data_IF_600466194325
#
_entry.id   IF_600466194325
#
_cell.length_a   1.000
_cell.length_b   1.000
_cell.length_c   1.000
_cell.angle_alpha   90.00
_cell.angle_beta   90.00
_cell.angle_gamma   90.00
#
_symmetry.space_group_name_H-M   'P 1'
#
loop_
_entity.id
_entity.type
_entity.pdbx_description
1 polymer ?
#
# COMPACT_ATOMS: atom_id res chain seq x y z
N UNK A 1 -17.38 -6.92 -11.05
CA UNK A 1 -16.49 -6.33 -10.67
C UNK A 1 -16.38 -5.35 -8.76
N UNK A 2 -17.72 -5.06 -8.70
CA UNK A 2 -18.24 -4.41 -7.84
C UNK A 2 -18.40 -5.22 -6.32
N UNK A 3 -18.66 -6.62 -6.75
CA UNK A 3 -18.42 -7.84 -5.57
C UNK A 3 -17.20 -7.83 -4.83
N UNK A 4 -16.07 -7.77 -6.06
CA UNK A 4 -14.74 -7.83 -5.57
C UNK A 4 -14.17 -6.27 -5.05
N UNK A 5 -14.44 -5.42 -4.78
CA UNK A 5 -14.50 -3.99 -4.16
C UNK A 5 -14.98 -4.48 -2.85
N UNK A 6 -15.74 -4.65 -2.62
CA UNK A 6 -16.33 -4.97 -0.89
C UNK A 6 -15.53 -6.35 -0.18
N UNK A 7 -15.25 -7.36 -0.86
CA UNK A 7 -14.65 -8.12 -0.75
C UNK A 7 -13.21 -8.25 0.28
N UNK A 8 -12.69 -6.66 -0.99
CA UNK A 8 -10.67 -6.17 -0.67
C UNK A 8 -10.86 -5.16 0.49
N UNK A 9 -12.40 -4.55 0.77
CA UNK A 9 -12.86 -3.73 2.00
C UNK A 9 -12.77 -4.44 2.84
N UNK A 10 -13.36 -5.47 3.25
CA UNK A 10 -13.54 -6.70 4.12
C UNK A 10 -12.34 -6.95 4.98
N UNK A 11 -11.18 -7.98 3.67
CA UNK A 11 -9.93 -7.71 3.55
C UNK A 11 -8.98 -7.24 4.29
N UNK A 12 -9.11 -5.75 3.92
CA UNK A 12 -7.99 -4.54 4.50
C UNK A 12 -8.84 -4.33 5.81
N UNK A 13 -9.89 -4.18 6.47
CA UNK A 13 -10.09 -3.88 7.09
C UNK A 13 -9.69 -5.46 8.56
N UNK A 14 -10.09 -6.49 7.79
CA UNK A 14 -9.63 -7.17 8.72
C UNK A 14 -8.28 -7.94 9.43
N UNK A 15 -7.26 -7.20 8.37
CA UNK A 15 -5.87 -7.47 8.50
C UNK A 15 -5.39 -6.41 9.37
N UNK A 16 -6.44 -5.01 9.73
CA UNK A 16 -6.02 -4.16 10.87
C UNK A 16 -6.69 -4.55 12.18
N UNK A 17 -7.38 -6.03 12.26
CA UNK A 17 -7.76 -6.13 13.52
C UNK A 17 -6.52 -6.64 14.58
N UNK A 18 -5.54 -7.37 13.82
CA UNK A 18 -4.52 -8.16 14.70
C UNK A 18 -3.69 -7.44 16.00
N UNK A 19 -4.38 -7.32 17.26
CA UNK A 19 -3.72 -6.85 18.18
C UNK A 19 -4.81 -6.82 19.51
N UNK A 20 -4.90 -8.11 20.27
CA UNK A 20 -6.02 -8.00 21.63
C UNK A 20 -4.55 -8.41 22.91
N UNK A 21 -3.79 -9.03 23.06
CA UNK A 21 -3.29 -9.84 24.33
C UNK A 21 -1.89 -9.81 23.87
N UNK A 22 -1.13 -9.42 24.79
CA UNK A 22 -0.12 -9.84 25.58
C UNK A 22 0.81 -9.04 24.29
N UNK A 23 2.23 -9.24 23.54
CA UNK A 23 3.05 -9.12 22.74
C UNK A 23 2.50 -8.28 21.29
N UNK A 24 0.87 -8.57 21.07
CA UNK A 24 0.52 -8.15 20.12
C UNK A 24 -0.46 -6.54 20.21
N UNK A 25 -0.60 -6.41 21.68
CA UNK A 25 -1.62 -4.86 21.85
C UNK A 25 -0.36 -4.35 22.77
N UNK A 26 0.72 -4.74 22.79
CA UNK A 26 2.25 -3.98 23.20
C UNK A 26 2.48 -2.88 21.46
N UNK A 27 2.65 -4.22 20.76
CA UNK A 27 2.93 -3.95 19.20
C UNK A 27 1.97 -2.63 18.61
N UNK A 28 0.86 -3.02 19.05
CA UNK A 28 -0.54 -2.41 18.28
C UNK A 28 -0.49 -0.92 19.20
N UNK A 29 0.03 -0.68 20.06
CA UNK A 29 0.01 0.62 21.10
C UNK A 29 0.86 1.28 20.62
N UNK A 30 2.42 0.32 19.91
CA UNK A 30 3.31 1.58 19.50
C UNK A 30 2.90 2.14 18.09
N UNK A 31 2.37 1.17 16.94
CA UNK A 31 2.04 1.24 15.65
C UNK A 31 0.82 2.50 15.63
N UNK A 32 0.01 2.64 16.73
CA UNK A 32 -1.11 4.08 17.12
C UNK A 32 0.10 4.97 17.55
N UNK A 33 0.58 4.95 18.56
CA UNK A 33 1.95 6.11 18.57
C UNK A 33 2.72 6.58 17.23
N UNK A 34 3.02 5.74 16.33
CA UNK A 34 3.74 6.03 15.24
C UNK A 34 2.64 7.22 14.33
N UNK A 35 1.49 6.50 14.43
CA UNK A 35 0.41 7.66 13.65
C UNK A 35 0.17 9.00 14.26
N UNK A 36 0.67 9.32 15.14
CA UNK A 36 0.66 10.14 16.12
C UNK A 36 2.30 11.67 16.03
N UNK A 37 3.10 10.98 15.56
CA UNK A 37 4.35 11.53 15.17
C UNK A 37 4.23 12.46 13.89
N UNK A 38 4.73 13.80 14.75
CA UNK A 38 4.28 14.98 13.63
C UNK A 38 6.19 15.51 13.43
N UNK A 39 6.99 14.69 13.66
CA UNK A 39 8.53 14.74 12.77
C UNK A 39 9.16 13.24 12.50
N UNK A 40 9.81 13.32 11.65
CA UNK A 40 10.76 11.67 11.76
C UNK A 40 11.60 11.82 11.16
N UNK A 41 12.47 11.17 11.24
CA UNK A 41 13.33 10.58 10.40
C UNK A 41 13.98 9.34 10.48
N UNK A 42 13.94 8.61 9.10
CA UNK A 42 14.08 6.75 9.12
C UNK A 42 15.05 6.70 7.96
N UNK A 43 15.50 5.24 8.00
CA UNK A 43 16.56 5.14 7.09
C UNK A 43 16.14 3.62 6.52
N UNK A 44 15.99 3.32 5.59
CA UNK A 44 15.28 1.81 5.31
C UNK A 44 16.76 1.53 3.68
N UNK A 45 16.68 0.46 3.90
CA UNK A 45 17.42 -0.90 3.20
C UNK A 45 16.66 -2.08 3.13
N UNK A 46 16.06 -2.43 1.60
CA UNK A 46 15.83 -3.56 1.14
C UNK A 46 16.52 -4.37 -0.01
N UNK A 47 16.40 -5.29 0.14
CA UNK A 47 16.83 -6.26 -0.66
C UNK A 47 15.58 -7.36 -1.54
N UNK A 48 15.86 -8.46 -2.24
CA UNK A 48 15.11 -9.60 -2.63
C UNK A 48 16.17 -10.72 -3.38
N UNK A 49 15.45 -11.48 -3.48
CA UNK A 49 15.96 -12.95 -3.47
C UNK A 49 14.40 -13.24 -4.68
N UNK A 50 14.70 -13.75 -5.96
CA UNK A 50 13.77 -14.73 -7.11
C UNK A 50 14.78 -15.71 -7.26
N UNK A 51 13.63 -17.09 -6.75
CA UNK A 51 14.23 -18.21 -7.47
C UNK A 51 12.84 -18.94 -8.42
N UNK A 52 13.06 -19.91 -9.50
CA UNK A 52 12.10 -20.29 -10.09
C UNK A 52 11.95 -21.99 -10.31
N UNK A 53 11.40 -22.74 -9.58
CA UNK A 53 11.10 -24.42 -10.02
C UNK A 53 10.22 -24.52 -10.90
N UNK A 54 9.87 -26.03 -11.54
CA UNK A 54 9.67 -26.83 -12.33
C UNK A 54 8.79 -25.97 -13.72
N UNK A 55 10.15 -25.04 -14.06
CA UNK A 55 9.51 -24.28 -15.42
C UNK A 55 10.32 -24.94 -16.66
N UNK A 56 9.84 -25.27 -17.97
CA UNK A 56 9.99 -25.26 -19.01
C UNK A 56 11.68 -24.92 -19.34
N UNK A 57 12.68 -25.22 -19.85
CA UNK A 57 13.85 -25.27 -20.22
C UNK A 57 13.91 -23.74 -21.17
N UNK A 58 12.88 -23.41 -21.54
CA UNK A 58 12.72 -21.96 -22.50
C UNK A 58 11.99 -21.10 -21.87
N UNK A 59 11.23 -21.19 -20.67
CA UNK A 59 10.97 -20.60 -19.86
C UNK A 59 12.07 -19.84 -18.82
N UNK A 60 13.02 -21.06 -18.38
CA UNK A 60 14.01 -21.18 -17.50
C UNK A 60 14.57 -20.06 -17.99
N UNK A 61 15.16 -20.08 -19.27
CA UNK A 61 16.13 -18.94 -19.89
C UNK A 61 15.89 -17.48 -19.31
N UNK A 62 14.98 -17.04 -19.57
CA UNK A 62 13.77 -16.11 -19.40
C UNK A 62 14.31 -15.68 -18.02
N UNK A 63 13.93 -16.55 -17.27
CA UNK A 63 13.56 -16.49 -15.90
C UNK A 63 14.72 -16.00 -14.97
N UNK A 64 15.82 -17.06 -15.64
CA UNK A 64 17.12 -16.81 -15.22
C UNK A 64 18.06 -15.20 -15.47
N UNK A 65 17.61 -14.21 -16.47
CA UNK A 65 18.13 -13.06 -16.47
C UNK A 65 17.20 -12.10 -15.44
N UNK A 66 15.49 -12.65 -15.41
CA UNK A 66 15.00 -11.55 -14.26
C UNK A 66 15.49 -12.22 -12.97
N UNK A 67 15.92 -13.45 -12.70
CA UNK A 67 16.70 -13.76 -11.60
C UNK A 67 17.54 -13.19 -10.86
N UNK A 68 18.94 -12.82 -12.13
CA UNK A 68 20.07 -12.34 -12.18
C UNK A 68 19.78 -10.49 -11.62
N UNK A 69 19.06 -10.45 -12.56
CA UNK A 69 18.77 -8.87 -11.92
C UNK A 69 17.94 -8.46 -10.89
N UNK A 70 16.84 -9.38 -10.57
CA UNK A 70 16.06 -8.99 -8.99
C UNK A 70 17.15 -9.38 -7.84
N UNK A 71 18.00 -10.52 -7.85
CA UNK A 71 18.68 -10.81 -6.51
C UNK A 71 20.04 -10.07 -6.66
N UNK A 72 20.40 -9.15 -7.23
CA UNK A 72 21.30 -8.22 -7.36
C UNK A 72 20.80 -6.91 -7.10
N UNK A 73 19.17 -6.76 -7.19
CA UNK A 73 18.80 -5.15 -6.96
C UNK A 73 18.78 -5.35 -5.37
N UNK A 74 19.25 -3.60 -4.52
CA UNK A 74 18.56 -3.11 -3.45
C UNK A 74 18.18 -2.29 -3.52
N UNK A 75 17.37 -1.94 -2.59
CA UNK A 75 16.68 0.24 -2.26
C UNK A 75 17.55 0.60 -1.25
N UNK A 76 17.62 1.55 -1.20
CA UNK A 76 17.85 2.37 -0.12
C UNK A 76 16.95 3.37 0.11
N UNK A 77 16.96 4.01 0.83
CA UNK A 77 15.21 5.02 1.14
C UNK A 77 15.88 5.68 2.59
N UNK A 78 16.18 7.06 2.17
CA UNK A 78 16.16 8.37 3.72
C UNK A 78 15.19 9.43 3.72
N UNK A 79 14.60 9.16 4.52
CA UNK A 79 12.95 9.60 4.77
C UNK A 79 13.09 10.79 5.67
N UNK A 80 12.77 11.83 5.74
CA UNK A 80 12.35 13.06 6.64
C UNK A 80 11.46 13.63 6.11
N UNK A 81 10.47 13.62 7.25
CA UNK A 81 8.75 14.10 7.27
C UNK A 81 8.58 15.42 8.62
N UNK A 82 7.63 16.18 8.56
CA UNK A 82 7.06 16.82 9.24
C UNK A 82 5.71 17.34 8.63
N UNK A 83 4.99 17.06 9.78
CA UNK A 83 3.51 17.68 10.28
C UNK A 83 3.48 18.54 11.18
N UNK A 84 1.94 19.35 11.08
CA UNK A 84 1.12 19.83 11.87
C UNK A 84 0.56 18.33 12.48
N UNK A 85 -0.18 18.78 14.15
CA UNK A 85 -0.46 18.11 14.69
C UNK A 85 -1.87 17.62 14.81
N UNK A 86 -2.54 17.74 13.69
CA UNK A 86 -3.29 17.45 12.61
C UNK A 86 -2.98 16.64 11.49
N UNK A 87 -1.90 16.40 11.37
CA UNK A 87 -1.11 16.06 10.04
C UNK A 87 -2.29 16.26 8.75
N UNK A 88 -2.48 17.59 8.65
CA UNK A 88 -2.96 18.25 8.01
C UNK A 88 -2.67 18.91 7.05
N UNK A 89 -1.40 19.67 7.30
CA UNK A 89 -0.62 20.79 6.79
C UNK A 89 1.32 19.89 7.05
N UNK A 90 1.93 19.43 5.98
CA UNK A 90 2.88 18.91 5.99
C UNK A 90 3.85 18.87 4.84
N UNK A 91 5.29 18.38 5.14
CA UNK A 91 6.47 18.41 4.16
C UNK A 91 7.46 16.87 4.14
N UNK A 92 7.46 16.53 3.55
CA UNK A 92 8.59 15.17 3.46
C UNK A 92 9.38 15.16 2.39
N UNK A 93 10.54 14.60 2.79
CA UNK A 93 11.76 14.52 1.23
C UNK A 93 11.65 13.23 1.52
N UNK A 94 12.15 11.86 0.66
CA UNK A 94 12.03 10.85 0.90
C UNK A 94 13.61 11.16 -0.84
N UNK A 95 14.58 10.44 -0.25
CA UNK A 95 15.85 10.14 -0.65
C UNK A 95 15.97 8.45 -1.19
N UNK A 96 15.60 8.21 -2.31
CA UNK A 96 15.93 6.76 -2.98
C UNK A 96 16.77 6.57 -3.56
N UNK A 97 18.08 5.23 -3.43
CA UNK A 97 18.91 4.83 -4.73
C UNK A 97 18.26 3.35 -4.75
N UNK A 98 17.87 3.59 -6.11
CA UNK A 98 17.65 2.42 -6.54
C UNK A 98 19.05 1.37 -7.30
N UNK A 99 18.99 -0.11 -6.86
CA UNK A 99 20.38 -0.55 -7.88
C UNK A 99 19.50 -1.48 -8.30
N UNK A 100 19.66 -2.01 -9.56
CA UNK A 100 18.87 -3.59 -10.25
C UNK A 100 19.98 -3.39 -11.37
N UNK A 101 20.73 -4.89 -10.69
CA UNK A 101 21.36 -5.39 -11.91
C UNK A 101 22.54 -4.96 -11.54
N UNK A 102 23.23 -3.60 -11.57
CA UNK A 102 24.40 -2.84 -11.57
C UNK A 102 24.22 -1.79 -11.50
N UNK A 103 22.97 -1.41 -11.86
CA UNK A 103 22.46 0.12 -12.54
C UNK A 103 21.86 0.91 -11.55
N UNK A 104 22.38 1.81 -10.74
CA UNK A 104 22.03 2.79 -9.70
C UNK A 104 21.21 3.83 -10.16
N UNK A 105 20.34 3.74 -9.87
CA UNK A 105 18.95 5.00 -10.08
C UNK A 105 18.79 6.12 -8.83
N UNK A 106 19.65 6.90 -8.32
CA UNK A 106 18.79 7.81 -7.73
C UNK A 106 17.13 8.50 -7.41
N UNK A 107 16.75 8.60 -6.91
CA UNK A 107 15.40 9.19 -7.40
C UNK A 107 15.21 9.84 -5.41
N UNK A 108 14.88 11.59 -5.90
CA UNK A 108 14.45 12.07 -4.67
C UNK A 108 12.81 12.37 -4.76
N UNK A 109 12.11 12.39 -3.53
CA UNK A 109 10.74 13.03 -3.59
C UNK A 109 10.41 13.78 -2.83
N UNK A 110 9.75 14.72 -3.26
CA UNK A 110 9.31 15.68 -2.17
C UNK A 110 7.99 16.18 -2.19
N UNK A 111 7.28 16.42 -1.17
CA UNK A 111 5.67 16.25 -1.18
C UNK A 111 5.77 17.68 0.19
N UNK A 112 4.56 18.40 -0.55
CA UNK A 112 4.25 19.75 0.11
C UNK A 112 2.88 19.75 0.94
N UNK A 113 2.02 19.55 1.48
CA UNK A 113 1.03 19.09 1.52
C UNK A 113 0.18 20.30 2.43
N UNK A 114 -1.07 20.78 2.27
CA UNK A 114 -2.24 21.45 3.06
C UNK A 114 -3.53 21.60 2.77
N UNK A 115 -3.98 20.68 3.72
CA UNK A 115 -5.78 20.08 3.59
C UNK A 115 -6.19 20.96 4.70
N UNK A 116 -5.93 21.64 5.16
CA UNK A 116 -6.14 22.66 6.53
C UNK A 116 -7.45 23.21 6.37
N UNK A 117 -7.59 23.47 4.61
CA UNK A 117 -8.83 24.03 3.61
C UNK A 117 -9.64 23.33 3.09
N UNK A 118 -10.84 24.05 2.15
CA UNK A 118 -11.90 23.20 1.60
C UNK A 118 -10.79 22.99 0.01
N UNK A 119 -9.80 23.76 -0.18
CA UNK A 119 -8.93 23.78 -1.18
C UNK A 119 -7.62 22.53 -0.92
N UNK A 120 -7.49 21.43 -1.29
CA UNK A 120 -6.25 20.80 -1.46
C UNK A 120 -5.66 21.33 -2.14
N UNK A 121 -4.33 21.37 -1.89
CA UNK A 121 -2.66 22.02 -2.05
C UNK A 121 -1.85 20.72 -1.61
N UNK A 122 -1.57 20.00 -2.63
CA UNK A 122 -0.70 19.21 -2.28
C UNK A 122 0.56 18.90 -3.48
N UNK A 123 1.65 19.13 -3.59
CA UNK A 123 2.47 19.34 -5.00
C UNK A 123 3.33 18.14 -4.50
N UNK A 124 4.09 17.26 -5.16
CA UNK A 124 4.88 16.75 -5.57
C UNK A 124 6.03 17.25 -6.14
N UNK A 125 7.01 16.89 -5.97
CA UNK A 125 8.20 16.77 -6.79
C UNK A 125 8.93 15.83 -7.21
N UNK A 126 9.27 15.06 -8.28
CA UNK A 126 10.24 14.53 -8.24
C UNK A 126 11.76 14.41 -9.15
N UNK A 127 12.60 13.95 -8.58
CA UNK A 127 13.76 14.22 -9.12
C UNK A 127 14.14 12.53 -9.53
N UNK A 128 14.21 12.45 -11.04
CA UNK A 128 14.66 11.10 -11.50
C UNK A 128 15.80 10.86 -12.28
N UNK A 129 16.74 10.24 -12.32
CA UNK A 129 17.80 9.81 -13.32
C UNK A 129 17.63 10.50 -14.63
N UNK A 130 18.57 11.76 -15.08
CA UNK A 130 18.62 12.05 -16.31
C UNK A 130 18.35 11.54 -17.73
N UNK A 131 18.74 10.32 -17.99
CA UNK A 131 18.65 9.53 -18.28
C UNK A 131 17.23 9.12 -18.51
N UNK A 132 16.34 8.96 -17.55
CA UNK A 132 14.61 8.45 -17.39
C UNK A 132 13.79 10.30 -18.08
N UNK A 133 14.27 10.61 -17.20
CA UNK A 133 13.56 12.43 -17.74
C UNK A 133 14.02 12.67 -19.20
N UNK A 134 15.09 12.59 -19.81
CA UNK A 134 15.44 12.70 -21.09
C UNK A 134 14.53 11.78 -22.29
N UNK A 135 13.99 10.35 -21.43
CA UNK A 135 13.35 9.30 -22.09
C UNK A 135 11.63 10.21 -22.30
N UNK A 136 11.45 11.20 -21.38
CA UNK A 136 10.24 11.08 -21.29
C UNK A 136 10.03 13.19 -21.81
N UNK A 137 10.29 13.87 -21.62
CA UNK A 137 11.16 14.84 -22.32
C UNK A 137 12.03 14.79 -23.23
N UNK A 138 12.14 14.32 -24.58
CA UNK A 138 13.32 14.65 -24.92
C UNK A 138 13.71 15.39 -25.76
N UNK A 139 13.29 16.81 -25.76
CA UNK A 139 13.57 17.76 -26.30
C UNK A 139 13.75 19.09 -25.56
N UNK A 140 13.83 18.69 -24.22
CA UNK A 140 14.46 19.47 -23.02
C UNK A 140 15.15 19.01 -22.07
N UNK A 141 16.71 18.73 -22.44
CA UNK A 141 17.68 18.01 -21.53
C UNK A 141 18.07 19.00 -20.25
N UNK A 142 17.16 20.54 -20.21
CA UNK A 142 17.36 20.95 -18.38
C UNK A 142 16.42 20.46 -17.68
N UNK A 143 15.61 20.02 -17.97
CA UNK A 143 14.49 19.63 -17.26
C UNK A 143 15.20 18.29 -16.35
N UNK A 144 15.08 18.53 -14.78
CA UNK A 144 15.23 17.68 -13.97
C UNK A 144 14.25 17.16 -12.80
N UNK A 145 13.31 17.71 -12.68
CA UNK A 145 11.89 17.63 -11.54
C UNK A 145 10.82 17.74 -12.99
N UNK A 146 10.04 16.21 -12.43
CA UNK A 146 8.31 16.57 -12.56
C UNK A 146 8.03 17.04 -11.41
N UNK A 147 6.45 17.66 -12.02
CA UNK A 147 6.06 18.20 -10.63
C UNK A 147 4.44 17.99 -11.36
N UNK A 148 3.99 17.19 -9.59
CA UNK A 148 2.54 16.89 -9.82
C UNK A 148 1.71 17.94 -8.86
N UNK A 149 0.79 18.85 -9.14
CA UNK A 149 0.15 19.71 -8.54
C UNK A 149 -1.57 18.96 -8.32
N UNK A 150 -1.78 18.33 -7.71
CA UNK A 150 -2.60 17.69 -7.25
C UNK A 150 -3.62 18.40 -7.55
N UNK A 151 -3.79 19.69 -6.71
CA UNK A 151 -4.66 21.08 -6.72
C UNK A 151 -5.04 21.20 -7.97
N UNK A 152 -3.93 21.49 -8.62
CA UNK A 152 -4.03 21.69 -10.35
C UNK A 152 -5.10 20.94 -11.19
N UNK A 153 -4.40 19.64 -11.37
CA UNK A 153 -5.35 18.12 -11.79
C UNK A 153 -6.61 18.08 -11.56
N UNK A 154 -6.98 18.45 -10.17
CA UNK A 154 -8.34 18.23 -10.01
C UNK A 154 -8.86 19.31 -10.52
N UNK A 155 -8.70 20.56 -10.62
CA UNK A 155 -9.70 21.50 -11.41
C UNK A 155 -9.70 21.08 -12.70
N UNK A 156 -8.84 20.31 -13.09
CA UNK A 156 -8.69 20.20 -15.02
C UNK A 156 -9.07 19.14 -15.02
N UNK A 157 -9.43 17.75 -14.24
CA UNK A 157 -9.94 16.77 -14.77
C UNK A 157 -11.93 16.20 -13.53
N UNK A 158 -12.10 17.60 -13.28
CA UNK A 158 -13.04 17.43 -11.98
C UNK A 158 -14.46 17.04 -12.66
N UNK A 159 -14.70 16.17 -14.00
CA UNK A 159 -16.02 16.31 -14.73
C UNK A 159 -16.32 14.84 -13.82
N UNK A 160 -15.61 14.07 -13.79
CA UNK A 160 -15.96 12.71 -13.08
C UNK A 160 -16.03 12.89 -11.35
N UNK A 161 -15.21 13.03 -10.66
CA UNK A 161 -14.95 13.13 -9.35
C UNK A 161 -15.78 14.91 -8.85
N UNK A 162 -16.19 14.66 -7.36
CA UNK A 162 -16.09 15.97 -7.40
C UNK A 162 -15.30 16.17 -5.74
N UNK A 163 -14.02 17.04 -6.22
CA UNK A 163 -13.45 16.79 -5.06
C UNK A 163 -13.30 17.50 -3.98
N UNK A 164 -13.93 18.59 -3.58
CA UNK A 164 -14.51 19.40 -2.67
C UNK A 164 -15.47 18.29 -1.77
N UNK A 165 -16.27 17.09 -2.07
CA UNK A 165 -17.34 16.36 -1.71
C UNK A 165 -16.07 14.64 -0.96
N UNK A 166 -15.29 14.62 -2.16
CA UNK A 166 -13.71 13.74 -1.78
C UNK A 166 -13.25 14.16 -0.20
N UNK A 167 -12.75 15.66 -0.28
CA UNK A 167 -12.05 15.85 1.27
C UNK A 167 -12.54 15.84 2.10
N UNK A 168 -13.89 16.11 2.05
CA UNK A 168 -15.10 16.68 3.34
C UNK A 168 -15.35 15.32 3.73
N UNK A 169 -16.13 14.50 2.83
CA UNK A 169 -15.94 12.55 2.99
C UNK A 169 -14.82 12.73 3.43
N UNK A 170 -13.68 12.76 3.54
CA UNK A 170 -12.10 12.11 4.16
C UNK A 170 -11.92 12.79 5.51
N UNK A 171 -12.78 14.42 5.72
CA UNK A 171 -12.28 14.95 6.86
C UNK A 171 -13.19 14.03 7.86
N UNK A 172 -14.37 13.97 7.33
CA UNK A 172 -15.76 13.20 7.64
C UNK A 172 -15.57 11.43 8.37
N UNK A 173 -14.76 10.67 7.56
CA UNK A 173 -14.71 9.27 7.87
C UNK A 173 -13.47 9.10 8.35
N UNK A 174 -12.75 9.95 8.19
CA UNK A 174 -11.65 9.01 8.93
C UNK A 174 -11.85 8.97 10.41
N UNK A 175 -12.49 10.10 11.60
CA UNK A 175 -12.19 9.70 12.67
C UNK A 175 -13.38 8.71 12.98
N UNK A 176 -14.46 8.56 11.85
CA UNK A 176 -15.33 7.47 12.49
C UNK A 176 -15.06 5.96 11.74
N UNK A 177 -13.72 6.01 10.56
CA UNK A 177 -13.19 4.71 10.91
C UNK A 177 -12.01 4.61 11.75
N UNK A 178 -11.78 5.16 12.51
CA UNK A 178 -10.53 5.32 13.88
C UNK A 178 -11.79 4.60 14.90
N UNK A 179 -12.77 5.12 15.41
CA UNK A 179 -13.87 4.85 16.16
C UNK A 179 -14.64 3.19 16.11
N UNK A 180 -14.68 3.09 14.98
CA UNK A 180 -15.58 1.61 14.15
C UNK A 180 -14.31 0.45 14.84
N UNK A 181 -12.88 0.65 13.84
CA UNK A 181 -12.07 0.06 14.40
C UNK A 181 -11.62 -0.29 16.08
N UNK A 182 -11.33 0.95 16.30
CA UNK A 182 -11.37 0.72 17.67
C UNK A 182 -12.60 -0.07 18.74
N UNK A 183 -13.71 -0.18 18.41
CA UNK A 183 -14.71 -0.83 18.47
C UNK A 183 -14.68 -2.48 17.80
N UNK A 184 -14.54 -2.23 16.78
CA UNK A 184 -14.70 -3.79 16.37
C UNK A 184 -13.02 -4.63 16.85
N UNK A 185 -11.86 -4.06 17.55
CA UNK A 185 -11.23 -4.40 17.82
C UNK A 185 -11.07 -5.30 19.57
N UNK A 186 -12.33 -4.75 19.81
CA UNK A 186 -12.61 -5.03 21.85
C UNK A 186 -12.94 -6.71 21.63
N UNK A 187 -13.05 -6.81 20.38
CA UNK A 187 -14.05 -8.38 20.81
C UNK A 187 -13.21 -9.04 19.84
N UNK A 188 -11.86 -8.53 18.99
CA UNK A 188 -11.28 -9.36 17.90
C UNK A 188 -10.13 -10.28 18.51
N UNK A 189 -10.45 -11.71 18.81
CA UNK A 189 -9.60 -12.53 19.18
C UNK A 189 -9.48 -13.84 18.73
N UNK A 190 -8.92 -13.55 18.07
CA UNK A 190 -7.46 -14.71 17.29
C UNK A 190 -7.40 -15.38 18.31
N UNK A 191 -7.70 -17.06 18.23
CA UNK A 191 -6.54 -17.82 19.28
C UNK A 191 -5.30 -18.30 18.47
N UNK A 192 -4.50 -17.23 17.63
CA UNK A 192 -3.37 -17.61 17.06
C UNK A 192 -2.52 -16.33 17.59
N UNK A 193 -1.19 -16.91 18.12
CA UNK A 193 -0.17 -16.18 18.57
C UNK A 193 0.51 -15.96 17.52
N UNK A 194 0.59 -15.09 17.21
CA UNK A 194 1.92 -14.07 16.19
C UNK A 194 2.79 -13.38 16.54
N UNK A 195 2.62 -13.05 17.63
CA UNK A 195 3.80 -11.95 18.38
C UNK A 195 4.48 -12.12 19.46
N UNK A 196 5.96 -12.56 19.27
CA UNK A 196 6.54 -13.29 20.83
C UNK A 196 7.46 -11.81 20.84
N UNK A 197 7.40 -11.86 22.28
CA UNK A 197 8.12 -10.68 22.94
C UNK A 197 9.71 -11.59 23.37
N UNK A 198 10.70 -10.85 22.55
CA UNK A 198 12.37 -11.65 22.83
C UNK A 198 12.90 -11.12 23.48
N UNK A 199 12.59 -10.10 24.48
CA UNK A 199 12.93 -9.54 25.55
C UNK A 199 13.91 -8.26 24.87
N UNK A 200 15.16 -7.48 25.99
CA UNK A 200 15.78 -6.24 25.43
C UNK A 200 17.17 -6.27 24.79
N UNK A 201 17.31 -5.52 24.13
CA UNK A 201 18.27 -5.50 23.08
C UNK A 201 19.17 -4.56 22.84
N UNK A 202 20.33 -3.95 23.21
CA UNK A 202 20.44 -3.43 22.62
C UNK A 202 20.98 -2.89 21.34
N UNK A 203 20.71 -1.60 20.78
CA UNK A 203 20.41 -1.53 19.11
C UNK A 203 20.73 -0.25 18.63
N UNK A 204 21.72 0.09 18.24
CA UNK A 204 22.51 1.46 17.83
C UNK A 204 23.22 2.42 19.06
N UNK A 205 23.38 1.78 20.14
CA UNK A 205 22.85 2.37 22.03
C UNK A 205 22.23 2.78 22.53
N UNK A 206 20.42 2.37 21.83
CA UNK A 206 19.65 2.32 22.75
C UNK A 206 19.47 1.06 22.95
N UNK A 207 18.23 0.74 24.38
CA UNK A 207 17.67 0.05 24.65
C UNK A 207 16.45 -0.44 24.28
N UNK A 208 16.10 -1.38 23.59
CA UNK A 208 14.55 -1.85 22.78
C UNK A 208 13.95 -2.84 23.88
N UNK A 209 13.30 -2.65 23.56
CA UNK A 209 11.96 -3.80 23.88
C UNK A 209 11.75 -4.75 22.31
N UNK A 210 12.02 -6.12 22.46
CA UNK A 210 12.21 -6.59 20.84
C UNK A 210 10.54 -7.31 20.92
N UNK A 211 9.93 -7.45 19.92
CA UNK A 211 8.65 -8.42 19.67
C UNK A 211 9.10 -8.72 18.33
N UNK A 212 8.76 -9.93 18.11
CA UNK A 212 8.88 -10.74 16.40
C UNK A 212 7.43 -11.08 16.44
N UNK A 213 6.94 -10.74 15.33
CA UNK A 213 5.82 -10.85 14.20
C UNK A 213 6.57 -12.39 13.40
N UNK A 214 5.44 -13.23 13.64
CA UNK A 214 5.85 -14.58 12.91
C UNK A 214 4.39 -14.90 12.21
N UNK A 215 3.97 -15.35 10.80
CA UNK A 215 3.52 -15.79 10.50
C UNK A 215 4.30 -16.72 9.24
N UNK A 216 3.42 -17.74 9.47
CA UNK A 216 3.78 -18.90 8.24
C UNK A 216 2.05 -19.35 7.49
N UNK A 217 2.50 -20.10 6.28
CA UNK A 217 1.19 -20.10 5.22
C UNK A 217 -0.03 -20.76 6.31
N UNK A 218 -0.08 -21.33 7.03
CA UNK A 218 -0.95 -21.96 8.18
C UNK A 218 -1.86 -21.22 9.00
N UNK A 219 -0.88 -20.45 9.51
CA UNK A 219 -1.38 -18.89 10.59
C UNK A 219 -1.78 -18.01 9.77
N UNK A 220 -1.04 -17.76 8.41
CA UNK A 220 -1.47 -16.70 7.47
C UNK A 220 -3.60 -17.28 6.83
N UNK A 221 -3.23 -18.31 6.84
CA UNK A 221 -4.98 -19.02 6.47
C UNK A 221 -5.77 -18.73 7.21
N UNK A 222 -5.67 -19.23 8.68
CA UNK A 222 -6.03 -18.99 9.85
C UNK A 222 -6.83 -17.98 9.84
N UNK A 223 -5.81 -16.67 9.95
CA UNK A 223 -5.75 -15.84 10.59
C UNK A 223 -7.14 -14.84 9.26
N UNK A 224 -6.58 -15.38 8.07
CA UNK A 224 -7.56 -14.81 7.26
C UNK A 224 -9.23 -15.21 7.45
N UNK A 225 -9.05 -16.51 7.46
CA UNK A 225 -10.70 -17.46 7.97
C UNK A 225 -10.91 -16.52 8.84
N UNK A 226 -10.68 -16.92 10.11
CA UNK A 226 -11.24 -16.13 11.79
C UNK A 226 -11.38 -14.61 11.08
N UNK A 227 -10.36 -13.51 10.41
CA UNK A 227 -10.87 -12.19 10.03
C UNK A 227 -12.12 -11.81 9.49
N UNK A 228 -11.95 -13.03 8.42
CA UNK A 228 -13.69 -12.74 7.16
C UNK A 228 -14.27 -12.78 8.19
N UNK A 229 -14.89 -14.49 8.65
CA UNK A 229 -15.84 -14.60 9.56
C UNK A 229 -16.49 -13.71 10.68
N UNK A 230 -15.11 -13.42 11.66
CA UNK A 230 -15.27 -12.45 12.19
C UNK A 230 -16.14 -10.58 12.08
N UNK A 231 -15.78 -10.40 10.87
CA UNK A 231 -16.26 -9.37 9.86
C UNK A 231 -17.75 -9.20 9.79
N UNK A 232 -18.00 -10.64 8.83
CA UNK A 232 -19.33 -11.00 8.18
C UNK A 232 -20.40 -11.42 9.53
N UNK A 233 -19.98 -11.88 10.82
CA UNK A 233 -20.84 -12.06 11.60
C UNK A 233 -21.47 -10.65 12.62
N UNK A 234 -20.60 -9.53 12.22
CA UNK A 234 -20.33 -8.01 13.34
C UNK A 234 -21.54 -7.17 12.32
N UNK A 235 -22.76 -7.01 12.85
CA UNK A 235 -23.75 -6.29 12.41
C UNK A 235 -22.84 -4.61 12.08
N UNK A 236 -22.16 -4.05 13.18
CA UNK A 236 -21.43 -2.97 13.01
C UNK A 236 -20.93 -2.77 11.49
N UNK A 237 -19.70 -3.91 11.12
CA UNK A 237 -19.23 -4.29 10.09
C UNK A 237 -20.13 -4.00 8.76
N UNK A 238 -21.67 -4.50 8.65
CA UNK A 238 -22.38 -4.54 7.73
C UNK A 238 -23.00 -2.79 7.32
N UNK A 239 -22.77 -2.40 9.00
CA UNK A 239 -23.53 -0.42 8.72
C UNK A 239 -22.64 -0.01 8.40
N UNK A 240 -20.88 -0.36 8.70
CA UNK A 240 -19.96 0.42 8.39
C UNK A 240 -19.96 0.65 6.94
N UNK A 241 -20.46 -0.30 6.52
CA UNK A 241 -19.96 -0.80 4.76
C UNK A 241 -21.02 -0.28 3.96
N UNK A 242 -21.95 -0.04 4.52
CA UNK A 242 -23.46 0.77 4.24
C UNK A 242 -22.91 2.29 4.15
N UNK A 243 -22.58 2.63 4.95
CA UNK A 243 -22.28 4.32 5.51
C UNK A 243 -21.19 4.89 4.42
N UNK A 244 -20.27 3.85 4.60
CA UNK A 244 -19.26 3.94 3.26
C UNK A 244 -19.45 3.71 1.76
N UNK A 245 -20.50 2.92 1.32
CA UNK A 245 -20.56 3.50 0.29
C UNK A 245 -21.82 4.49 -0.60
N UNK A 246 -22.74 4.93 0.44
CA UNK A 246 -23.24 5.96 0.60
C UNK A 246 -22.36 7.20 0.59
N UNK A 247 -21.32 7.11 1.11
CA UNK A 247 -20.73 8.33 1.17
C UNK A 247 -19.86 8.50 -0.08
N UNK A 248 -19.20 7.17 -0.77
CA UNK A 248 -18.92 7.37 -2.09
C UNK A 248 -19.31 7.95 -3.21
N UNK A 249 -20.72 7.39 -2.71
CA UNK A 249 -22.16 8.01 -3.58
C UNK A 249 -21.95 9.24 -4.08
N UNK A 250 -21.49 10.30 -2.97
CA UNK A 250 -21.52 11.92 -2.79
C UNK A 250 -20.23 12.27 -3.62
N UNK A 251 -19.85 11.45 -3.80
CA UNK A 251 -17.99 11.96 -4.22
C UNK A 251 -18.19 11.76 -5.58
N UNK A 252 -18.92 10.37 -5.98
CA UNK A 252 -18.27 10.57 -7.35
C UNK A 252 -19.50 11.17 -8.29
N UNK A 253 -19.16 12.14 -9.18
CA UNK A 253 -20.03 12.67 -10.30
C UNK A 253 -21.00 12.31 -11.38
N UNK A 254 -22.18 11.93 -11.12
CA UNK A 254 -22.86 10.82 -12.12
C UNK A 254 -23.77 11.77 -12.92
N UNK A 255 -23.70 12.15 -13.85
CA UNK A 255 -24.66 12.37 -14.84
C UNK A 255 -26.08 12.33 -14.04
N UNK A 256 -26.63 13.44 -14.58
CA UNK A 256 -28.35 14.22 -13.53
C UNK A 256 -29.12 12.95 -13.97
N UNK A 257 -29.08 12.30 -15.09
CA UNK A 257 -29.87 11.48 -16.09
C UNK A 257 -29.97 10.00 -15.08
N UNK A 258 -28.74 9.68 -14.67
CA UNK A 258 -28.51 8.54 -14.39
C UNK A 258 -27.93 8.24 -13.12
N UNK A 259 -28.17 9.26 -12.05
CA UNK A 259 -28.07 9.80 -10.72
C UNK A 259 -29.16 8.85 -9.87
N UNK A 260 -30.13 8.89 -10.45
CA UNK A 260 -31.81 8.08 -9.80
C UNK A 260 -31.35 6.93 -9.99
N UNK A 261 -31.02 6.07 -11.21
CA UNK A 261 -30.72 4.64 -11.55
C UNK A 261 -29.82 4.18 -10.49
N UNK A 262 -28.43 5.07 -10.80
CA UNK A 262 -27.59 4.45 -9.56
C UNK A 262 -27.85 4.35 -8.32
N UNK A 263 -28.46 5.28 -7.39
CA UNK A 263 -29.18 5.35 -6.08
C UNK A 263 -29.98 4.42 -5.92
N UNK A 264 -30.45 3.61 -6.72
CA UNK A 264 -31.67 2.44 -6.84
C UNK A 264 -30.92 1.42 -6.84
N UNK A 265 -29.63 1.45 -7.69
CA UNK A 265 -28.89 0.30 -7.91
C UNK A 265 -28.40 0.10 -6.24
N UNK A 266 -27.70 1.17 -6.36
CA UNK A 266 -26.90 0.76 -5.01
C UNK A 266 -27.70 0.59 -4.16
N UNK A 267 -28.77 1.21 -3.36
CA UNK A 267 -29.88 0.89 -2.42
C UNK A 267 -30.11 -0.42 -2.46
N UNK A 268 -30.69 -1.05 -3.57
CA UNK A 268 -30.89 -2.26 -3.63
C UNK A 268 -29.41 -3.61 -3.92
N UNK A 269 -28.15 -2.79 -4.21
CA UNK A 269 -27.02 -3.35 -3.92
C UNK A 269 -26.64 -3.69 -2.36
N UNK A 270 -27.09 -2.94 -1.51
CA UNK A 270 -27.19 -2.65 -0.24
C UNK A 270 -28.03 -3.70 1.14
N UNK A 271 -29.45 -3.86 -0.01
CA UNK A 271 -30.53 -5.00 0.53
C UNK A 271 -29.91 -5.76 0.27
N UNK A 272 -29.46 -6.27 -0.90
CA UNK A 272 -29.03 -7.53 -1.33
C UNK A 272 -28.07 -7.95 -0.60
N UNK A 273 -26.94 -7.30 -0.20
CA UNK A 273 -25.40 -8.04 0.53
C UNK A 273 -26.02 -8.31 1.72
N UNK A 274 -26.72 -7.71 2.29
CA UNK A 274 -27.22 -8.80 3.69
C UNK A 274 -27.74 -9.76 3.42
N UNK A 275 -29.01 -10.25 2.46
CA UNK A 275 -29.51 -11.38 2.35
C UNK A 275 -28.53 -12.51 1.87
N UNK A 276 -27.13 -12.04 0.68
CA UNK A 276 -26.24 -12.43 0.37
C UNK A 276 -24.90 -12.76 1.23
N UNK A 277 -25.04 -12.44 2.23
CA UNK A 277 -23.99 -12.45 3.41
C UNK A 277 -23.85 -14.31 4.08
N UNK A 278 -24.73 -14.65 4.55
CA UNK A 278 -24.47 -16.14 4.83
C UNK A 278 -24.18 -17.00 3.43
N UNK A 279 -24.78 -16.56 2.38
CA UNK A 279 -24.15 -17.77 1.17
C UNK A 279 -22.74 -16.97 1.18
N UNK A 280 -22.45 -15.63 1.15
CA UNK A 280 -20.98 -15.22 0.73
C UNK A 280 -19.92 -16.16 1.41
N UNK A 281 -20.81 -16.14 3.28
CA UNK A 281 -20.11 -16.59 4.18
C UNK A 281 -19.27 -18.33 4.00
N UNK A 282 -20.37 -19.02 3.39
CA UNK A 282 -20.50 -20.51 3.00
C UNK A 282 -19.19 -20.36 1.62
N UNK A 283 -19.85 -19.88 0.62
CA UNK A 283 -18.31 -19.91 -0.41
C UNK A 283 -17.05 -19.09 -0.12
N UNK A 284 -17.29 -18.75 0.79
CA UNK A 284 -15.71 -17.78 0.99
C UNK A 284 -15.48 -18.88 2.03
N UNK A 285 -15.72 -19.78 2.77
CA UNK A 285 -14.89 -20.80 3.94
C UNK A 285 -15.05 -22.21 3.01
N UNK A 286 -15.75 -22.11 1.84
CA UNK A 286 -15.53 -23.46 0.70
C UNK A 286 -13.93 -23.43 -0.12
N UNK A 287 -14.22 -21.82 -0.46
CA UNK A 287 -12.50 -21.12 -1.19
C UNK A 287 -11.64 -21.28 -0.13
N UNK A 288 -11.61 -20.94 1.10
CA UNK A 288 -10.74 -21.31 1.77
C UNK A 288 -10.14 -22.56 2.13
N UNK A 289 -11.35 -23.85 2.18
CA UNK A 289 -10.73 -25.06 2.08
C UNK A 289 -10.50 -25.65 1.22
N UNK A 290 -10.79 -25.44 -0.04
CA UNK A 290 -9.91 -25.58 -1.63
C UNK A 290 -8.33 -25.18 -1.45
N UNK A 291 -7.98 -24.15 -0.44
CA UNK A 291 -7.03 -23.28 -0.98
C UNK A 291 -6.10 -23.61 0.49
N UNK A 292 -6.68 -24.97 1.08
CA UNK A 292 -6.03 -24.88 2.44
C UNK A 292 -4.69 -25.82 2.20
N UNK A 293 -4.06 -26.44 0.79
CA UNK A 293 -2.90 -27.03 0.39
C UNK A 293 -1.95 -26.08 -0.16
N UNK A 294 -2.65 -25.06 -0.77
CA UNK A 294 -2.15 -24.59 -1.42
C UNK A 294 -1.28 -23.60 -1.18
N UNK A 295 0.23 -23.34 -0.80
CA UNK A 295 1.51 -22.62 -0.57
C UNK A 295 1.21 -21.10 -0.51
N UNK A 296 1.18 -20.14 -0.19
CA UNK A 296 1.15 -18.63 -0.45
C UNK A 296 2.63 -18.56 -0.38
N UNK A 297 2.75 -18.49 1.54
CA UNK A 297 3.96 -18.68 2.04
C UNK A 297 5.14 -19.29 1.88
N UNK A 298 6.27 -19.49 1.23
CA UNK A 298 7.54 -19.77 1.85
C UNK A 298 7.85 -20.73 3.23
N UNK A 299 9.05 -21.27 2.64
CA UNK A 299 9.00 -21.91 4.61
C UNK A 299 9.23 -21.29 5.56
N UNK A 300 10.02 -19.91 5.07
CA UNK A 300 10.28 -18.70 6.14
C UNK A 300 9.29 -17.98 6.76
N UNK A 301 7.82 -17.68 5.80
CA UNK A 301 6.74 -17.39 5.92
C UNK A 301 7.06 -15.88 6.03
N UNK A 302 6.50 -14.98 7.39
CA UNK A 302 6.77 -13.54 7.29
C UNK A 302 7.35 -13.45 8.42
N UNK A 303 8.30 -13.01 9.03
CA UNK A 303 9.10 -13.16 10.10
C UNK A 303 9.72 -11.12 10.00
N UNK A 304 8.92 -10.52 11.25
CA UNK A 304 9.09 -9.46 11.28
C UNK A 304 9.50 -8.59 12.65
N UNK A 305 10.79 -8.59 13.07
CA UNK A 305 11.54 -7.98 14.41
C UNK A 305 11.26 -6.63 14.43
N UNK A 306 10.35 -6.21 15.67
CA UNK A 306 10.48 -4.93 16.37
C UNK A 306 10.96 -4.18 17.03
N UNK A 307 12.19 -3.62 17.22
CA UNK A 307 12.41 -2.65 18.45
C UNK A 307 11.50 -1.64 18.94
N UNK A 308 11.07 -1.51 20.11
CA UNK A 308 10.52 -0.58 20.37
C UNK A 308 11.13 0.14 21.66
N UNK A 309 11.45 1.19 21.52
CA UNK A 309 11.78 1.94 23.20
C UNK A 309 11.01 2.51 24.22
N UNK A 310 12.27 3.05 25.05
CA UNK A 310 11.21 3.54 26.42
C UNK A 310 10.03 3.99 25.95
N UNK A 311 9.99 4.89 24.88
CA UNK A 311 9.32 6.07 24.70
C UNK A 311 7.87 5.62 24.13
N UNK A 312 7.85 4.49 23.84
CA UNK A 312 7.09 3.48 23.37
C UNK A 312 6.76 3.73 21.53
N UNK A 313 7.84 4.29 20.89
CA UNK A 313 8.24 4.09 19.39
C UNK A 313 8.45 2.65 18.79
N UNK A 314 7.91 2.45 17.71
CA UNK A 314 8.90 1.76 16.91
C UNK A 314 10.37 2.67 16.08
N UNK A 315 11.68 1.83 16.47
CA UNK A 315 12.53 2.64 16.12
C UNK A 315 13.80 2.40 15.41
N UNK A 316 13.17 0.60 15.32
CA UNK A 316 13.61 -0.28 14.32
C UNK A 316 12.87 -1.65 13.81
N UNK A 317 13.32 -1.80 12.49
CA UNK A 317 12.53 -3.42 12.07
C UNK A 317 13.32 -4.16 11.24
N UNK A 318 13.59 -5.23 11.56
CA UNK A 318 14.28 -5.99 10.63
C UNK A 318 13.14 -7.30 9.93
N UNK A 319 12.76 -7.42 8.77
CA UNK A 319 12.13 -8.28 7.99
C UNK A 319 12.37 -9.09 6.84
N UNK A 320 11.46 -10.19 7.06
CA UNK A 320 11.89 -11.45 6.20
C UNK A 320 10.36 -11.75 5.46
N UNK A 321 10.37 -11.74 4.29
CA UNK A 321 9.08 -12.43 3.38
C UNK A 321 9.27 -13.15 2.47
N UNK A 322 8.79 -14.06 2.66
CA UNK A 322 9.05 -15.65 1.84
C UNK A 322 7.85 -15.84 1.42
N UNK A 323 7.68 -15.32 -0.15
CA UNK A 323 6.58 -16.13 -0.71
C UNK A 323 6.56 -16.77 -2.07
N UNK A 324 5.88 -17.96 -2.07
CA UNK A 324 5.90 -18.91 -3.27
C UNK A 324 4.50 -18.96 -3.81
N UNK A 325 4.63 -18.89 -5.35
CA UNK A 325 3.40 -18.52 -6.23
C UNK A 325 3.59 -20.00 -6.69
N UNK A 326 2.59 -20.93 -6.82
CA UNK A 326 2.79 -22.00 -7.46
C UNK A 326 1.36 -22.42 -8.37
N UNK A 327 1.98 -21.94 -9.75
CA UNK A 327 0.95 -20.96 -10.72
C UNK A 327 -0.19 -22.24 -11.20
N UNK A 328 0.73 -23.55 -11.60
CA UNK A 328 -0.37 -24.85 -11.35
C UNK A 328 -1.40 -24.98 -10.27
N UNK A 329 -0.95 -25.15 -9.18
CA UNK A 329 -1.65 -24.89 -8.02
C UNK A 329 -3.09 -24.24 -7.85
N UNK A 330 -2.52 -22.89 -8.39
CA UNK A 330 -3.30 -21.63 -8.45
C UNK A 330 -4.66 -21.70 -9.40
N UNK A 331 -4.24 -22.41 -10.70
CA UNK A 331 -5.03 -22.51 -11.80
C UNK A 331 -5.80 -23.56 -11.36
N UNK A 332 -5.48 -24.94 -10.59
CA UNK A 332 -6.29 -25.85 -10.69
C UNK A 332 -7.63 -25.95 -9.73
N UNK A 333 -7.16 -24.64 -8.55
CA UNK A 333 -8.42 -24.32 -7.40
C UNK A 333 -8.86 -23.11 -8.52
N UNK A 334 -8.34 -22.64 -8.72
CA UNK A 334 -9.42 -21.20 -9.46
C UNK A 334 -10.64 -22.10 -10.66
N UNK A 335 -10.32 -23.01 -11.01
CA UNK A 335 -11.16 -24.07 -11.68
C UNK A 335 -10.47 -23.17 -13.79
N UNK A 336 -9.73 -22.68 -13.77
CA UNK A 336 -9.07 -22.01 -15.00
C UNK A 336 -8.15 -22.60 -15.71
N UNK A 337 -8.36 -23.17 -17.28
CA UNK A 337 -7.34 -23.95 -18.14
C UNK A 337 -6.15 -23.59 -17.38
N UNK A 338 -5.50 -24.22 -17.10
CA UNK A 338 -4.03 -23.91 -16.17
C UNK A 338 -2.69 -23.45 -17.77
N UNK A 339 -2.60 -22.38 -16.52
CA UNK A 339 -1.71 -21.06 -18.03
C UNK A 339 -0.66 -21.78 -18.55
N UNK A 340 -0.53 -21.67 -19.75
CA UNK A 340 0.88 -21.86 -20.42
C UNK A 340 2.07 -21.74 -20.32
N UNK A 341 2.10 -21.40 -18.83
CA UNK A 341 3.49 -21.29 -18.28
C UNK A 341 3.27 -21.46 -16.75
N UNK A 342 3.72 -22.85 -16.65
CA UNK A 342 3.44 -23.47 -15.23
C UNK A 342 4.95 -23.58 -14.17
N UNK A 343 5.08 -23.69 -12.93
CA UNK A 343 6.12 -23.71 -12.45
C UNK A 343 5.46 -22.76 -10.93
N UNK A 344 6.79 -22.74 -10.04
CA UNK A 344 7.03 -21.88 -8.70
C UNK A 344 7.84 -21.08 -8.91
N UNK A 345 7.44 -19.75 -8.84
CA UNK A 345 8.20 -18.49 -8.27
C UNK A 345 7.99 -18.24 -6.81
N UNK A 346 9.25 -18.23 -5.93
CA UNK A 346 9.83 -17.85 -4.97
C UNK A 346 10.37 -16.67 -4.89
N UNK A 347 9.84 -15.87 -4.08
CA UNK A 347 9.88 -14.26 -3.85
C UNK A 347 10.06 -14.06 -2.33
N UNK A 348 11.91 -13.70 -1.98
CA UNK A 348 11.69 -12.55 -1.11
C UNK A 348 12.38 -11.84 -0.78
N UNK A 349 12.24 -11.11 0.46
CA UNK A 349 12.06 -9.82 0.51
C UNK A 349 12.48 -9.24 1.51
N UNK A 350 14.17 -8.63 1.93
CA UNK A 350 14.47 -8.42 3.44
C UNK A 350 14.48 -6.91 3.38
N UNK A 351 14.36 -6.63 4.58
CA UNK A 351 14.74 -5.03 4.86
C UNK A 351 14.72 -4.73 6.62
N UNK A 352 15.50 -4.13 6.81
CA UNK A 352 15.87 -2.89 7.48
C UNK A 352 15.68 -1.90 7.46
N UNK A 353 14.85 -0.71 8.50
CA UNK A 353 14.17 0.44 9.10
C UNK A 353 15.04 0.69 10.71
N UNK A 354 14.81 1.76 10.53
CA UNK A 354 15.50 2.33 11.33
C UNK A 354 14.41 4.09 11.57
N UNK A 355 14.39 4.62 12.81
CA UNK A 355 13.47 5.80 12.63
C UNK A 355 14.13 6.23 14.25
N UNK A 356 14.15 7.73 13.49
CA UNK A 356 14.86 8.54 14.93
C UNK A 356 14.76 10.21 14.68
N UNK A 357 14.93 11.44 15.07
CA UNK A 357 14.51 12.34 15.44
C UNK A 357 12.90 12.38 16.01
N UNK A 358 12.38 11.16 16.43
CA UNK A 358 11.19 11.12 16.40
C UNK A 358 10.69 12.59 17.16
N UNK A 359 9.38 13.37 16.94
CA UNK A 359 8.54 14.44 16.95
C UNK A 359 9.67 15.80 17.87
N UNK A 360 10.78 15.32 16.98
CA UNK A 360 11.95 16.37 17.16
C UNK A 360 11.61 18.01 15.90
N UNK A 361 11.73 18.95 16.85
CA UNK A 361 12.28 20.01 16.45
C UNK A 361 12.93 20.26 15.15
N UNK A 362 13.92 19.77 15.10
CA UNK A 362 15.80 19.85 14.31
C UNK A 362 15.43 18.69 13.29
N UNK A 363 14.07 18.41 12.96
CA UNK A 363 13.60 17.81 11.53
C UNK A 363 13.50 19.03 10.68
N UNK A 364 13.94 18.88 9.65
CA UNK A 364 14.19 20.01 8.21
C UNK A 364 13.79 19.47 6.95
N UNK A 365 12.64 19.72 6.29
CA UNK A 365 12.95 19.16 5.40
C UNK A 365 13.42 20.49 4.35
N UNK A 366 14.18 19.97 3.12
CA UNK A 366 14.43 20.65 2.06
C UNK A 366 13.93 20.96 0.84
N UNK A 367 13.13 22.08 0.61
CA UNK A 367 12.13 21.51 -0.96
C UNK A 367 12.96 22.32 -1.56
N UNK A 368 13.39 21.62 -3.25
CA UNK A 368 13.89 22.08 -4.31
C UNK A 368 13.30 23.52 -4.67
N UNK A 369 13.79 24.01 -5.27
CA UNK A 369 13.37 24.95 -6.01
C UNK A 369 13.50 25.09 -7.62
N UNK A 370 12.17 25.00 -7.65
CA UNK A 370 11.47 24.48 -9.27
C UNK A 370 10.88 25.53 -9.83
N UNK A 371 11.22 25.78 -10.93
CA UNK A 371 10.65 26.82 -12.01
C UNK A 371 10.81 26.35 -13.73
N UNK A 372 9.54 26.94 -14.07
CA UNK A 372 9.93 26.65 -15.85
C UNK A 372 11.39 25.90 -16.59
N UNK A 373 12.21 26.60 -16.27
CA UNK A 373 13.59 26.01 -17.06
C UNK A 373 14.32 24.33 -16.36
N UNK A 374 13.90 24.27 -15.15
CA UNK A 374 14.59 23.38 -14.75
C UNK A 374 13.47 22.04 -13.99
N UNK A 375 11.93 22.32 -14.37
CA UNK A 375 10.88 21.31 -14.26
C UNK A 375 9.81 21.51 -15.57
N UNK A 376 8.93 20.14 -14.84
CA UNK A 376 8.30 19.82 -16.37
C UNK A 376 6.88 19.77 -15.28
N UNK A 377 5.69 20.13 -15.31
CA UNK A 377 4.19 19.65 -15.16
C UNK A 377 3.98 18.38 -15.63
N UNK A 378 3.04 17.32 -14.94
CA UNK A 378 2.88 16.05 -14.87
C UNK A 378 1.98 15.77 -16.21
N UNK A 379 1.23 17.03 -16.15
CA UNK A 379 -0.03 17.26 -17.19
C UNK A 379 0.41 17.36 -18.27
N UNK A 380 1.16 18.46 -18.44
CA UNK A 380 1.89 18.82 -20.02
C UNK A 380 3.41 17.68 -19.99
N UNK A 381 3.24 16.74 -19.45
CA UNK A 381 4.39 16.08 -20.09
C UNK A 381 3.29 14.79 -20.21
N UNK A 382 2.44 14.42 -20.26
CA UNK A 382 1.31 13.53 -20.50
C UNK A 382 0.77 14.01 -21.51
N UNK A 383 0.15 15.47 -21.92
CA UNK A 383 -0.25 15.99 -23.19
C UNK A 383 0.97 16.01 -24.25
N UNK A 384 1.93 16.11 -23.96
CA UNK A 384 3.01 15.28 -25.38
C UNK A 384 2.91 14.59 -25.60
N UNK A 385 3.15 13.27 -24.54
CA UNK A 385 3.23 11.94 -25.14
C UNK A 385 1.96 11.51 -25.52
N UNK A 386 1.02 11.57 -25.17
CA UNK A 386 -0.66 11.27 -26.15
C UNK A 386 -0.30 12.11 -27.66
N UNK A 387 -0.31 13.61 -27.93
CA UNK A 387 0.26 14.19 -29.19
C UNK A 387 1.42 13.24 -29.86
N UNK A 388 2.90 12.78 -29.16
CA UNK A 388 3.33 11.82 -30.12
C UNK A 388 2.18 10.14 -30.44
N UNK A 389 1.93 9.91 -29.70
CA UNK A 389 1.65 8.36 -29.85
C UNK A 389 -0.09 9.06 -31.09
N UNK A 390 -1.18 9.69 -30.67
CA UNK A 390 -1.35 10.31 -32.14
C UNK A 390 -0.80 10.24 -32.99
N UNK A 391 0.31 11.04 -33.22
CA UNK A 391 1.17 11.18 -34.53
C UNK A 391 2.15 10.01 -35.21
N UNK A 392 2.21 9.15 -34.02
CA UNK A 392 2.93 7.84 -34.90
C UNK A 392 1.90 6.81 -35.13
N UNK A 393 0.46 6.97 -34.72
CA UNK A 393 -0.52 6.13 -35.28
C UNK A 393 -1.17 6.68 -36.60
N UNK A 394 -0.95 8.11 -36.82
CA UNK A 394 -0.92 8.78 -37.98
C UNK A 394 -0.36 8.62 -39.22
N UNK A 395 0.66 8.05 -38.68
CA UNK A 395 1.92 7.81 -39.88
C UNK A 395 1.85 7.08 -40.71
N UNK A 396 1.34 6.69 -41.80
CA UNK A 396 1.07 5.46 -43.37
C UNK A 396 2.06 4.04 -42.47
N UNK A 397 1.53 3.54 -42.70
CA UNK A 397 2.77 2.03 -42.52
C UNK A 397 3.37 2.19 -43.83
N UNK A 398 4.90 2.28 -43.62
CA UNK A 398 5.94 1.93 -44.93
C UNK A 398 6.01 0.46 -44.92
#
# INVERSE_FOLDING_TARGET
>A
MKKISVLALILALSISLTGCVGGELKLYNAFNKMQDVTSIESEMEMGFTFETEEFSEEDQIMLEQVSAMVNNSKITMNQKAKYNKGQTVGQAQVDMNMNFGGMVMPMNVWVDMDMSTDELKMKEIIKMPQMLMNSMVPNDPEKQYLVLDMGQMMKEESKELNFNELMKFSKEFQPKLAEFMKEIQKDFKPDIKMVEEKGSKVVNKEMLNIYELTLNDATLKELVKYAVNYSLDKKEVVEFIKEYMNAVMKVVTIPEAEKKAAEAEIKQGLEDLEKQLPEFKVKFNEFMDKYEDVKILGDKGIVIEFGINKDGYIVHEVGNIDLRIDLGQIAEVVGEKAPEMKGIIKLGINYTSKSYNINSKDVKVEMPKVDENNSIDYMKMMEMQMKQIEQLQQAPAK
#
